data_IF_411895208382
#
_entry.id   IF_411895208382
#
_cell.length_a   1.000
_cell.length_b   1.000
_cell.length_c   1.000
_cell.angle_alpha   90.00
_cell.angle_beta   90.00
_cell.angle_gamma   90.00
#
_symmetry.space_group_name_H-M   'P 1'
#
loop_
_entity.id
_entity.type
_entity.pdbx_description
1 polymer ?
#
# COMPACT_ATOMS: atom_id res chain seq x y z
N UNK A 1 -10.54 -7.19 38.29
CA UNK A 1 -8.78 -6.94 38.54
C UNK A 1 -7.73 -7.87 38.43
N UNK A 2 -7.15 -7.96 37.52
CA UNK A 2 -6.21 -8.45 37.08
C UNK A 2 -5.53 -7.81 35.45
N UNK A 3 -5.12 -6.75 35.95
CA UNK A 3 -4.13 -5.83 34.54
C UNK A 3 -3.44 -6.06 34.23
N UNK A 4 -3.28 -6.89 32.81
CA UNK A 4 -2.31 -7.66 31.65
C UNK A 4 -1.61 -6.53 31.18
N UNK A 5 -0.71 -5.09 31.88
CA UNK A 5 -0.16 -4.52 31.25
C UNK A 5 1.06 -5.35 29.78
N UNK A 6 0.91 -5.37 28.76
CA UNK A 6 1.41 -5.99 27.87
C UNK A 6 2.96 -4.70 27.33
N UNK A 7 3.92 -5.21 28.59
CA UNK A 7 5.12 -3.89 28.37
C UNK A 7 5.66 -4.14 26.86
N UNK A 8 5.63 -3.42 25.90
CA UNK A 8 6.35 -3.28 24.96
C UNK A 8 7.84 -2.42 25.32
N UNK A 9 8.79 -3.50 26.02
CA UNK A 9 10.03 -2.73 26.60
C UNK A 9 10.80 -3.85 27.28
N UNK A 10 11.10 -5.04 26.29
CA UNK A 10 12.47 -5.96 26.35
C UNK A 10 13.67 -5.66 25.97
N UNK A 11 14.38 -5.26 26.79
CA UNK A 11 15.56 -4.86 26.36
C UNK A 11 16.06 -6.29 25.24
N UNK A 12 16.41 -5.74 24.43
CA UNK A 12 17.42 -6.55 22.56
C UNK A 12 18.44 -6.98 23.54
N UNK A 13 18.29 -8.19 24.45
CA UNK A 13 19.79 -8.53 24.99
C UNK A 13 19.65 -10.09 24.37
N UNK A 14 20.27 -10.66 23.24
CA UNK A 14 20.59 -11.66 22.48
C UNK A 14 20.04 -11.58 21.15
N UNK A 15 20.71 -11.35 20.31
CA UNK A 15 20.67 -11.84 18.93
C UNK A 15 20.70 -12.88 18.79
N UNK A 16 20.16 -13.59 18.43
CA UNK A 16 21.07 -15.35 18.06
C UNK A 16 22.05 -15.40 17.22
N UNK A 17 22.93 -15.52 17.92
CA UNK A 17 23.89 -15.61 16.78
C UNK A 17 24.08 -16.95 15.81
N UNK A 18 23.94 -16.57 14.86
CA UNK A 18 24.08 -17.38 13.34
C UNK A 18 25.39 -18.43 13.63
N UNK A 19 24.93 -19.53 13.27
CA UNK A 19 26.24 -20.69 12.90
C UNK A 19 27.41 -19.92 11.94
N UNK A 20 28.36 -20.04 12.53
CA UNK A 20 29.74 -19.46 11.17
C UNK A 20 29.52 -20.24 9.97
N UNK A 21 29.32 -21.38 9.69
CA UNK A 21 28.94 -22.61 8.82
C UNK A 21 27.90 -21.79 7.57
N UNK A 22 26.95 -21.24 8.47
CA UNK A 22 25.26 -20.95 7.96
C UNK A 22 25.55 -19.51 7.29
N UNK A 23 26.58 -18.77 8.37
CA UNK A 23 27.26 -17.46 7.49
C UNK A 23 27.76 -17.14 6.50
N UNK A 24 28.78 -18.45 6.44
CA UNK A 24 29.61 -18.43 5.50
C UNK A 24 29.36 -18.83 4.23
N UNK A 25 27.60 -20.02 4.45
CA UNK A 25 27.55 -20.16 2.93
C UNK A 25 26.38 -19.08 2.33
N UNK A 26 25.49 -18.36 3.50
CA UNK A 26 25.21 -16.90 2.65
C UNK A 26 26.04 -15.58 2.35
N UNK A 27 27.05 -15.85 2.39
CA UNK A 27 27.90 -15.24 2.11
C UNK A 27 29.11 -15.21 0.85
N UNK A 28 28.67 -17.09 0.71
CA UNK A 28 29.15 -17.37 -0.47
C UNK A 28 28.32 -17.66 -1.43
N UNK A 29 26.44 -17.43 -1.29
CA UNK A 29 25.58 -17.26 -2.31
C UNK A 29 26.02 -15.87 -3.12
N UNK A 30 25.49 -14.60 -1.60
CA UNK A 30 25.75 -13.13 -2.03
C UNK A 30 26.83 -12.19 -2.40
N UNK A 31 27.51 -12.88 -1.57
CA UNK A 31 29.07 -12.29 -1.58
C UNK A 31 29.11 -11.92 -0.64
N UNK A 32 30.29 -11.41 0.49
CA UNK A 32 30.45 -10.50 1.85
C UNK A 32 29.75 -9.17 2.32
N UNK A 33 30.19 -8.66 0.82
CA UNK A 33 28.88 -6.88 0.74
C UNK A 33 27.82 -7.14 1.09
N UNK A 34 27.46 -8.32 0.57
CA UNK A 34 25.76 -8.63 0.31
C UNK A 34 25.19 -9.52 1.59
N UNK A 35 25.63 -10.11 2.51
CA UNK A 35 25.68 -10.65 3.44
C UNK A 35 25.72 -9.66 5.04
N UNK A 36 24.83 -8.72 5.46
CA UNK A 36 25.16 -7.85 6.50
C UNK A 36 24.81 -7.54 7.67
N UNK A 37 25.56 -7.63 8.47
CA UNK A 37 25.48 -7.72 10.05
C UNK A 37 25.70 -6.57 11.12
N UNK A 38 26.42 -5.45 10.54
CA UNK A 38 27.15 -4.59 11.25
C UNK A 38 25.41 -4.28 11.62
N UNK A 39 24.95 -3.44 12.37
CA UNK A 39 23.81 -2.83 12.91
C UNK A 39 23.57 -1.41 12.30
N UNK A 40 25.13 -0.82 11.94
CA UNK A 40 24.54 0.34 11.12
C UNK A 40 24.65 0.30 9.62
N UNK A 41 24.21 -0.98 9.15
CA UNK A 41 23.93 -1.02 7.77
C UNK A 41 22.49 -1.91 7.98
N UNK A 42 22.02 -2.09 8.84
CA UNK A 42 21.08 -3.24 8.79
C UNK A 42 19.73 -2.07 9.74
N UNK A 43 19.96 -1.00 10.22
CA UNK A 43 18.94 -0.50 10.78
C UNK A 43 17.87 0.12 9.86
N UNK A 44 18.35 0.38 8.28
CA UNK A 44 17.14 0.86 7.73
C UNK A 44 16.53 -0.26 7.22
N UNK A 45 16.71 -1.82 7.43
CA UNK A 45 16.16 -2.77 6.98
C UNK A 45 14.81 -3.51 8.09
N UNK A 46 15.66 -2.73 9.41
CA UNK A 46 15.16 -3.16 10.55
C UNK A 46 13.98 -2.18 11.64
N UNK A 47 13.78 -1.20 10.49
CA UNK A 47 13.26 0.35 10.98
C UNK A 47 12.18 0.30 9.72
N UNK A 48 10.56 0.93 10.02
CA UNK A 48 9.79 0.87 8.79
C UNK A 48 9.99 2.53 8.53
N UNK A 49 9.64 3.05 7.70
CA UNK A 49 10.42 4.64 7.69
C UNK A 49 9.09 5.50 8.26
N UNK A 50 8.30 4.76 9.23
CA UNK A 50 7.59 5.86 10.20
C UNK A 50 8.07 5.81 11.49
N UNK A 51 8.35 4.61 11.52
CA UNK A 51 9.50 5.08 13.09
C UNK A 51 8.81 3.46 13.95
N UNK A 52 7.43 2.88 13.64
CA UNK A 52 6.47 2.78 14.54
C UNK A 52 6.93 1.18 14.96
N UNK A 53 7.57 0.55 13.46
CA UNK A 53 7.81 -0.79 14.07
C UNK A 53 9.43 -0.63 13.94
N UNK A 54 10.10 -1.53 14.76
CA UNK A 54 11.09 -1.97 15.25
C UNK A 54 11.64 -2.76 15.54
N UNK A 55 12.56 -3.64 14.85
CA UNK A 55 12.73 -5.07 14.93
C UNK A 55 14.31 -4.88 15.05
N UNK A 56 14.56 -6.51 14.76
CA UNK A 56 16.27 -6.94 14.78
C UNK A 56 16.51 -7.66 14.13
N UNK A 57 17.31 -8.03 13.12
CA UNK A 57 17.97 -8.97 12.39
C UNK A 57 19.36 -9.48 12.39
N UNK A 58 19.43 -10.71 12.58
CA UNK A 58 20.88 -11.40 12.82
C UNK A 58 21.55 -11.48 11.24
N UNK A 59 21.40 -10.71 10.21
CA UNK A 59 21.76 -11.19 9.01
C UNK A 59 20.29 -10.41 8.12
N UNK A 60 21.02 -9.21 7.11
CA UNK A 60 20.15 -8.85 6.02
C UNK A 60 21.23 -8.97 4.86
N UNK A 61 20.37 -9.92 3.81
CA UNK A 61 20.86 -10.61 2.45
C UNK A 61 20.21 -9.85 1.30
N UNK A 62 21.20 -9.33 0.52
CA UNK A 62 20.70 -9.05 -0.74
C UNK A 62 20.96 -9.78 -2.06
N UNK A 63 20.09 -10.63 -2.56
CA UNK A 63 20.53 -11.33 -3.56
C UNK A 63 20.25 -10.74 -4.89
N UNK A 64 20.95 -10.75 -6.05
CA UNK A 64 20.52 -10.38 -7.11
C UNK A 64 19.82 -11.02 -8.19
N UNK A 65 19.34 -12.17 -7.85
CA UNK A 65 18.94 -12.59 -9.00
C UNK A 65 17.79 -13.71 -8.05
N UNK A 66 16.75 -14.37 -8.78
CA UNK A 66 15.81 -15.72 -8.60
C UNK A 66 17.02 -16.63 -8.42
N UNK A 67 17.79 -17.17 -8.26
CA UNK A 67 18.85 -18.47 -8.32
C UNK A 67 19.28 -18.04 -7.06
N UNK A 68 19.93 -17.02 -6.36
CA UNK A 68 20.20 -16.85 -4.85
C UNK A 68 19.21 -16.40 -4.18
N UNK A 69 18.06 -16.39 -4.33
CA UNK A 69 16.86 -16.17 -3.27
C UNK A 69 16.64 -17.98 -3.62
N UNK A 70 16.70 -18.52 -4.29
CA UNK A 70 16.54 -19.82 -3.73
C UNK A 70 17.50 -20.72 -3.58
N UNK A 71 18.46 -20.28 -3.48
CA UNK A 71 19.85 -21.29 -2.71
C UNK A 71 19.73 -20.53 -1.47
N UNK A 72 19.72 -19.04 -1.03
CA UNK A 72 18.98 -18.62 0.44
C UNK A 72 18.16 -19.12 1.26
N UNK A 73 16.70 -19.60 0.57
CA UNK A 73 15.87 -20.45 0.86
C UNK A 73 15.87 -21.95 1.24
N UNK A 74 16.47 -22.30 0.60
CA UNK A 74 17.35 -23.62 1.56
C UNK A 74 18.31 -23.40 2.74
N UNK A 75 19.27 -22.66 2.63
CA UNK A 75 20.16 -22.33 3.35
C UNK A 75 19.31 -22.39 4.94
N UNK A 76 18.45 -21.30 4.69
CA UNK A 76 17.37 -20.80 6.21
C UNK A 76 16.42 -21.94 6.54
N UNK A 77 15.83 -22.67 5.71
CA UNK A 77 14.95 -23.66 5.51
C UNK A 77 15.95 -24.80 6.42
N UNK A 78 16.86 -24.99 6.12
CA UNK A 78 17.48 -26.46 6.43
C UNK A 78 18.35 -25.65 8.23
N UNK A 79 17.93 -24.46 8.17
CA UNK A 79 18.92 -23.81 9.60
C UNK A 79 18.38 -23.65 10.78
N UNK A 80 16.59 -23.80 9.87
CA UNK A 80 15.35 -23.29 11.22
C UNK A 80 15.08 -22.21 11.12
N UNK A 81 15.51 -21.06 9.92
CA UNK A 81 15.71 -19.67 10.40
C UNK A 81 14.39 -19.27 9.74
N UNK A 82 13.84 -18.36 9.73
CA UNK A 82 12.64 -17.57 9.47
C UNK A 82 12.74 -16.01 8.50
N UNK A 83 12.26 -16.03 7.85
CA UNK A 83 12.56 -15.24 6.30
C UNK A 83 11.62 -13.59 6.29
N UNK A 84 11.65 -12.77 6.35
CA UNK A 84 11.05 -11.34 5.85
C UNK A 84 11.43 -11.02 4.65
N UNK A 85 10.84 -11.51 3.63
CA UNK A 85 11.07 -10.64 2.46
C UNK A 85 10.56 -9.05 2.32
N UNK A 86 11.38 -8.36 1.52
CA UNK A 86 11.86 -7.19 1.47
C UNK A 86 11.98 -6.42 0.54
N UNK A 87 11.30 -5.54 0.17
CA UNK A 87 11.56 -4.40 -1.29
C UNK A 87 11.50 -3.32 -0.58
N UNK A 88 10.81 -2.28 -0.93
CA UNK A 88 10.93 -0.66 -0.33
C UNK A 88 10.82 -0.56 0.78
N UNK A 89 10.67 -1.15 1.37
CA UNK A 89 10.53 -1.21 3.02
C UNK A 89 9.14 0.13 3.36
N UNK A 90 8.78 0.58 2.20
CA UNK A 90 7.44 1.58 2.29
C UNK A 90 6.33 1.15 3.08
N UNK A 91 5.99 -0.15 3.42
CA UNK A 91 4.65 -0.35 3.96
C UNK A 91 4.30 0.65 5.62
N UNK A 92 3.00 0.28 5.55
CA UNK A 92 2.28 0.93 7.20
C UNK A 92 2.17 -0.23 8.20
N UNK A 93 2.20 -1.37 8.15
CA UNK A 93 1.88 -2.21 8.69
C UNK A 93 2.66 -3.49 9.40
N UNK A 94 3.99 -2.92 9.01
CA UNK A 94 5.20 -3.92 9.96
C UNK A 94 5.50 -5.05 9.14
N UNK A 95 4.31 -5.48 7.93
CA UNK A 95 5.36 -6.74 7.10
C UNK A 95 6.18 -6.78 6.89
N UNK A 96 7.14 -5.93 6.79
CA UNK A 96 8.38 -5.93 5.91
C UNK A 96 9.46 -5.82 6.78
N UNK A 97 9.21 -5.30 8.32
CA UNK A 97 10.21 -5.64 9.50
C UNK A 97 10.48 -7.15 10.26
N UNK A 98 11.34 -7.56 10.47
CA UNK A 98 11.55 -8.45 11.14
C UNK A 98 11.65 -8.18 12.75
N UNK A 99 10.45 -8.67 13.54
CA UNK A 99 10.12 -8.56 14.53
C UNK A 99 10.28 -9.59 15.16
N UNK A 100 10.53 -10.41 15.23
CA UNK A 100 11.02 -11.50 16.07
C UNK A 100 12.51 -12.19 15.58
N UNK A 101 13.50 -11.37 15.43
CA UNK A 101 14.74 -11.92 14.63
C UNK A 101 14.53 -12.51 13.10
N UNK A 102 14.17 -13.11 12.47
CA UNK A 102 13.99 -13.17 11.58
C UNK A 102 15.09 -12.87 10.66
N UNK A 103 15.76 -13.23 9.39
CA UNK A 103 16.52 -13.01 8.09
C UNK A 103 15.96 -12.20 7.23
N UNK A 104 16.05 -10.94 7.27
CA UNK A 104 15.58 -10.16 5.99
C UNK A 104 16.48 -10.64 4.38
N UNK A 105 15.77 -11.08 3.56
CA UNK A 105 15.99 -10.96 2.22
C UNK A 105 15.39 -9.71 1.49
N UNK A 106 16.35 -8.84 0.85
CA UNK A 106 16.13 -7.28 0.36
C UNK A 106 16.51 -8.05 -0.97
N UNK A 107 15.17 -7.72 -1.41
CA UNK A 107 15.06 -7.98 -3.24
C UNK A 107 15.60 -6.47 -4.37
N UNK A 108 16.35 -5.57 -3.38
CA UNK A 108 16.89 -4.29 -3.72
C UNK A 108 17.52 -4.00 -5.03
N UNK A 109 18.08 -5.65 -5.17
CA UNK A 109 19.25 -5.58 -5.96
C UNK A 109 18.91 -6.24 -7.21
N UNK A 110 17.55 -6.79 -7.01
CA UNK A 110 16.84 -7.31 -8.84
C UNK A 110 15.90 -6.17 -9.05
N UNK A 111 17.33 -5.39 -9.98
CA UNK A 111 16.61 -4.32 -10.43
C UNK A 111 16.83 -4.07 -11.62
N UNK A 112 16.69 -4.74 -12.64
CA UNK A 112 16.87 -5.43 -14.08
C UNK A 112 14.93 -5.26 -14.79
N UNK A 113 15.02 -4.45 -15.84
CA UNK A 113 13.96 -4.66 -16.65
C UNK A 113 14.16 -4.86 -17.66
N UNK A 114 13.65 -6.26 -18.54
CA UNK A 114 13.72 -6.40 -20.11
C UNK A 114 12.95 -5.54 -20.54
N UNK A 115 13.37 -5.67 -21.86
CA UNK A 115 13.18 -4.97 -23.17
C UNK A 115 11.55 -4.73 -23.25
N UNK A 116 10.89 -3.70 -23.30
CA UNK A 116 9.34 -3.24 -23.44
C UNK A 116 8.72 -4.17 -24.56
N UNK A 117 8.06 -4.85 -24.69
CA UNK A 117 7.09 -5.48 -26.01
C UNK A 117 5.76 -4.31 -26.34
N UNK A 118 5.77 -3.68 -26.90
CA UNK A 118 5.64 -2.31 -27.42
C UNK A 118 4.07 -2.78 -27.96
N UNK A 119 4.33 -4.18 -28.36
CA UNK A 119 2.93 -4.66 -29.54
C UNK A 119 2.48 -5.66 -28.65
N UNK A 120 2.36 -6.11 -27.65
CA UNK A 120 1.94 -6.70 -26.67
C UNK A 120 1.53 -5.63 -25.37
N UNK A 121 2.08 -4.82 -25.44
CA UNK A 121 1.83 -3.64 -24.36
C UNK A 121 2.45 -4.24 -22.84
N UNK A 122 3.46 -4.85 -22.91
CA UNK A 122 3.59 -5.52 -22.05
C UNK A 122 5.65 -5.24 -21.30
N UNK A 123 5.43 -5.53 -19.83
CA UNK A 123 7.40 -5.68 -19.66
C UNK A 123 7.38 -6.46 -18.39
N UNK A 124 8.27 -7.17 -18.60
CA UNK A 124 9.19 -7.91 -17.05
C UNK A 124 10.10 -7.06 -16.58
N UNK A 125 9.96 -7.08 -15.50
CA UNK A 125 10.55 -6.29 -14.83
C UNK A 125 11.06 -7.07 -13.42
N UNK A 126 12.62 -6.65 -12.76
CA UNK A 126 13.04 -7.72 -11.40
C UNK A 126 12.07 -7.24 -10.31
N UNK A 127 11.49 -7.69 -9.07
CA UNK A 127 10.68 -7.61 -7.73
C UNK A 127 11.46 -6.31 -6.82
N UNK A 128 12.83 -5.56 -7.27
CA UNK A 128 13.30 -4.98 -6.94
C UNK A 128 13.36 -3.56 -7.26
N UNK A 129 12.76 -3.79 -8.84
CA UNK A 129 12.47 -1.95 -9.11
C UNK A 129 11.75 -1.45 -8.95
N UNK A 130 11.76 0.05 -8.86
CA UNK A 130 11.05 0.90 -8.11
C UNK A 130 10.13 1.20 -9.24
N UNK A 131 8.72 1.61 -8.68
CA UNK A 131 7.88 2.29 -9.55
C UNK A 131 7.63 2.78 -10.87
N UNK A 132 8.73 4.18 -9.94
CA UNK A 132 9.41 5.30 -11.18
C UNK A 132 10.82 4.87 -12.14
N UNK A 133 11.58 3.67 -12.03
CA UNK A 133 12.22 2.85 -12.51
C UNK A 133 11.43 2.50 -13.85
N UNK A 134 10.56 1.54 -13.31
CA UNK A 134 9.41 1.27 -14.47
C UNK A 134 9.03 2.12 -15.23
N UNK A 135 8.20 3.47 -14.44
CA UNK A 135 7.60 4.14 -15.38
C UNK A 135 8.66 4.88 -16.22
N UNK A 136 9.97 5.10 -15.84
CA UNK A 136 10.83 5.21 -16.96
C UNK A 136 11.11 4.77 -17.45
N UNK A 137 11.06 3.29 -17.62
CA UNK A 137 11.60 2.33 -18.16
C UNK A 137 10.73 2.58 -19.80
N UNK A 138 9.58 2.44 -19.47
CA UNK A 138 8.18 2.45 -20.65
C UNK A 138 8.02 3.63 -20.86
N UNK A 139 8.23 4.93 -20.19
CA UNK A 139 7.44 6.31 -21.06
C UNK A 139 8.13 6.03 -21.99
N UNK A 140 9.47 6.56 -22.67
CA UNK A 140 9.56 6.29 -24.19
C UNK A 140 8.78 5.60 -25.56
N UNK A 141 7.97 4.68 -25.03
CA UNK A 141 6.83 4.03 -25.86
C UNK A 141 5.52 4.44 -25.70
N UNK A 142 5.64 5.43 -25.21
CA UNK A 142 3.47 6.31 -24.89
C UNK A 142 2.94 4.94 -24.22
N UNK A 143 3.85 4.46 -23.28
CA UNK A 143 3.10 3.54 -21.93
C UNK A 143 3.57 4.33 -21.05
N UNK A 144 2.30 3.31 -20.09
CA UNK A 144 2.31 3.68 -18.69
C UNK A 144 2.08 2.60 -17.83
N UNK A 145 2.30 2.53 -16.77
CA UNK A 145 2.14 1.48 -15.49
C UNK A 145 0.50 2.04 -15.16
N UNK A 146 -0.51 1.18 -14.92
CA UNK A 146 -1.65 1.42 -13.94
C UNK A 146 -1.88 2.08 -12.67
N UNK A 147 -1.18 1.57 -11.92
CA UNK A 147 -0.65 2.12 -10.44
C UNK A 147 0.09 3.27 -10.59
N UNK A 148 -0.12 3.71 -9.48
CA UNK A 148 0.45 5.12 -9.10
C UNK A 148 0.02 5.26 -7.79
N UNK A 149 1.32 5.46 -6.43
CA UNK A 149 1.26 6.27 -5.69
C UNK A 149 2.52 6.99 -4.78
N UNK A 150 2.24 7.34 -3.70
CA UNK A 150 3.08 8.98 -3.44
C UNK A 150 4.45 7.99 -3.40
N UNK A 151 4.51 7.02 -2.93
CA UNK A 151 5.64 6.52 -2.28
C UNK A 151 6.54 5.79 -3.50
N UNK A 152 6.16 6.19 -5.19
CA UNK A 152 6.79 5.63 -6.29
C UNK A 152 8.43 5.58 -6.68
N UNK A 153 8.94 6.58 -5.93
CA UNK A 153 10.60 6.43 -5.79
C UNK A 153 11.33 5.81 -5.05
N UNK A 154 10.79 5.13 -4.33
CA UNK A 154 11.35 3.89 -3.14
C UNK A 154 10.62 2.75 -2.80
N UNK A 155 9.09 2.74 -3.36
CA UNK A 155 8.14 1.28 -3.41
C UNK A 155 9.11 0.36 -4.25
N UNK A 156 9.00 -0.92 -4.54
CA UNK A 156 9.23 -1.82 -5.56
C UNK A 156 8.01 -2.60 -6.34
N UNK A 157 8.29 -2.92 -7.07
CA UNK A 157 7.74 -3.65 -7.84
C UNK A 157 7.12 -5.13 -7.42
N UNK A 158 8.01 -5.70 -6.89
CA UNK A 158 7.71 -7.09 -5.48
C UNK A 158 6.81 -6.63 -4.71
N UNK A 159 7.26 -5.47 -4.27
CA UNK A 159 6.60 -5.21 -2.27
C UNK A 159 5.09 -4.54 -3.27
N UNK A 160 5.07 -4.02 -3.83
CA UNK A 160 3.70 -3.40 -4.48
C UNK A 160 2.82 -4.49 -5.03
N UNK A 161 3.17 -5.74 -5.36
CA UNK A 161 2.73 -6.81 -5.66
C UNK A 161 2.38 -7.70 -4.59
N UNK A 162 3.10 -7.99 -3.40
CA UNK A 162 3.63 -8.40 -2.53
C UNK A 162 1.56 -8.22 -1.64
N UNK A 163 1.37 -6.48 -1.24
CA UNK A 163 0.61 -6.09 -0.92
C UNK A 163 -0.32 -5.93 -1.74
N UNK A 164 -1.11 -5.98 -3.03
CA UNK A 164 -1.46 -5.45 -3.69
C UNK A 164 -2.14 -4.16 -3.98
N UNK A 165 -0.82 -3.23 -4.01
CA UNK A 165 -1.03 -1.92 -3.93
C UNK A 165 -1.77 -1.09 -4.57
N UNK A 166 -2.96 -0.11 -4.25
CA UNK A 166 -3.84 0.94 -5.18
C UNK A 166 -3.35 2.10 -5.76
N UNK A 167 -3.58 3.23 -5.03
CA UNK A 167 -3.26 4.24 -5.11
C UNK A 167 -4.31 5.16 -6.26
N UNK A 168 -3.76 5.92 -7.08
CA UNK A 168 -4.48 7.11 -7.48
C UNK A 168 -5.40 6.58 -8.64
N UNK A 169 -4.74 5.29 -9.17
CA UNK A 169 -5.18 5.50 -10.40
C UNK A 169 -6.02 4.13 -10.52
N UNK A 170 -6.74 3.61 -9.05
CA UNK A 170 -7.31 2.49 -9.03
C UNK A 170 -8.80 2.32 -9.75
N UNK A 171 -9.32 3.55 -9.56
CA UNK A 171 -10.93 4.06 -10.77
C UNK A 171 -10.67 3.49 -11.73
N UNK A 172 -9.25 3.66 -12.61
CA UNK A 172 -9.52 3.35 -13.92
C UNK A 172 -8.81 2.33 -13.94
N UNK A 173 -7.76 1.73 -14.07
CA UNK A 173 -7.00 0.35 -13.55
C UNK A 173 -7.10 -0.64 -13.09
N UNK A 174 -7.51 -0.84 -12.10
CA UNK A 174 -7.90 -1.57 -10.83
C UNK A 174 -6.21 -1.83 -10.16
N UNK A 175 -6.50 -2.24 -9.27
CA UNK A 175 -4.83 -2.24 -8.61
C UNK A 175 -3.81 -3.04 -9.25
N UNK A 176 -3.07 -3.41 -8.45
CA UNK A 176 -1.49 -3.97 -8.92
C UNK A 176 -2.05 -5.48 -8.91
N UNK A 177 -2.81 -5.93 -8.44
CA UNK A 177 -3.23 -7.40 -9.01
C UNK A 177 -3.58 -7.59 -10.25
N UNK A 178 -4.08 -6.94 -11.02
CA UNK A 178 -5.11 -5.95 -12.36
C UNK A 178 -4.22 -6.10 -13.53
N UNK A 179 -2.73 -5.62 -13.07
CA UNK A 179 -2.18 -4.82 -13.77
C UNK A 179 -1.15 -6.64 -14.13
N UNK A 180 -1.03 -7.27 -13.41
CA UNK A 180 0.07 -8.89 -13.12
C UNK A 180 -0.75 -9.68 -14.25
N UNK A 181 0.20 -10.09 -15.54
CA UNK A 181 -0.06 -10.86 -16.66
C UNK A 181 1.07 -12.39 -16.08
N UNK A 182 2.14 -12.11 -15.14
CA UNK A 182 2.92 -13.20 -15.04
C UNK A 182 3.71 -12.87 -14.04
N UNK A 183 4.21 -13.72 -13.00
CA UNK A 183 5.15 -14.09 -12.23
C UNK A 183 6.14 -15.01 -11.98
N UNK A 184 7.36 -14.72 -11.31
CA UNK A 184 8.41 -15.79 -11.00
C UNK A 184 8.27 -15.15 -9.47
N UNK A 185 8.72 -16.43 -8.92
CA UNK A 185 8.04 -16.18 -7.26
C UNK A 185 9.07 -17.72 -6.82
N UNK A 186 9.74 -17.78 -5.54
CA UNK A 186 10.53 -18.68 -5.04
C UNK A 186 9.68 -18.88 -3.77
N UNK A 187 9.32 -20.29 -3.78
CA UNK A 187 8.77 -20.81 -2.60
C UNK A 187 9.39 -20.91 -1.47
N UNK A 188 8.76 -21.59 0.17
CA UNK A 188 9.34 -22.24 1.00
C UNK A 188 10.85 -23.16 1.16
N UNK A 189 10.57 -24.47 0.01
CA UNK A 189 11.32 -24.98 0.00
C UNK A 189 12.85 -24.77 -1.68
N UNK A 190 12.94 -23.25 -2.19
CA UNK A 190 13.67 -22.92 -2.61
C UNK A 190 12.93 -23.57 -4.00
N UNK A 191 11.88 -23.81 -4.70
CA UNK A 191 11.80 -24.19 -5.63
C UNK A 191 11.28 -23.01 -6.12
N UNK A 192 11.32 -22.86 -7.86
CA UNK A 192 11.41 -21.43 -8.38
C UNK A 192 9.62 -22.04 -9.42
N UNK A 193 8.87 -21.13 -9.45
CA UNK A 193 7.31 -21.19 -9.93
C UNK A 193 8.05 -20.35 -11.08
N UNK A 194 7.56 -20.19 -11.97
CA UNK A 194 8.02 -19.11 -13.34
C UNK A 194 7.07 -18.77 -14.46
N UNK A 195 5.88 -18.11 -14.64
CA UNK A 195 5.32 -18.28 -15.55
C UNK A 195 5.29 -16.24 -16.23
N UNK A 196 5.96 -16.39 -17.08
CA UNK A 196 6.07 -14.96 -17.42
C UNK A 196 5.51 -14.89 -18.78
N UNK A 197 4.86 -15.54 -19.73
CA UNK A 197 4.67 -15.94 -20.83
C UNK A 197 3.60 -14.28 -21.27
N UNK A 198 2.80 -13.92 -20.25
CA UNK A 198 2.12 -12.77 -20.70
C UNK A 198 1.06 -12.66 -21.08
N UNK A 199 0.46 -14.18 -21.39
CA UNK A 199 -0.92 -14.30 -21.85
C UNK A 199 -2.36 -14.01 -21.36
N UNK A 200 -2.71 -12.94 -22.40
CA UNK A 200 -4.06 -12.49 -21.79
C UNK A 200 -5.17 -13.21 -21.28
N UNK A 201 -4.90 -15.09 -21.93
CA UNK A 201 -6.11 -16.46 -21.71
C UNK A 201 -5.19 -17.18 -21.41
N UNK A 202 -5.13 -17.97 -19.95
CA UNK A 202 -4.85 -18.69 -19.42
C UNK A 202 -5.39 -19.86 -18.29
N UNK A 203 -5.57 -20.57 -19.17
CA UNK A 203 -6.37 -22.00 -17.91
C UNK A 203 -5.99 -22.86 -17.87
N UNK A 204 -4.51 -23.08 -18.04
CA UNK A 204 -3.67 -23.96 -17.39
C UNK A 204 -3.46 -24.41 -15.98
N UNK A 205 -4.23 -23.92 -15.04
CA UNK A 205 -4.19 -24.23 -14.08
C UNK A 205 -4.26 -23.02 -12.52
N UNK A 206 -3.80 -23.34 -11.53
CA UNK A 206 -4.20 -22.63 -10.21
C UNK A 206 -3.72 -20.86 -10.96
N UNK A 207 -4.59 -19.62 -10.55
CA UNK A 207 -3.68 -18.46 -10.89
C UNK A 207 -3.20 -18.01 -9.70
N UNK A 208 -1.64 -18.27 -10.01
CA UNK A 208 -0.40 -18.13 -9.40
C UNK A 208 -0.12 -16.25 -8.59
N UNK A 209 0.21 -16.02 -10.24
CA UNK A 209 -0.03 -14.18 -10.11
C UNK A 209 -1.11 -13.73 -9.10
N UNK A 210 -2.46 -13.82 -9.09
CA UNK A 210 -3.68 -13.73 -8.23
C UNK A 210 -3.56 -14.39 -6.86
N UNK A 211 -2.62 -15.35 -6.88
CA UNK A 211 -2.87 -15.48 -5.81
C UNK A 211 -1.79 -15.02 -4.71
N UNK A 212 -0.70 -14.85 -5.19
CA UNK A 212 0.84 -14.45 -4.88
C UNK A 212 0.82 -12.49 -4.69
N UNK A 213 -0.80 -12.03 -5.39
CA UNK A 213 -0.72 -10.67 -4.77
C UNK A 213 -1.42 -10.52 -3.76
N UNK A 214 -0.96 -9.26 -2.94
CA UNK A 214 -1.48 -9.29 -1.92
C UNK A 214 -1.18 -10.72 -0.26
N UNK A 215 -0.35 -11.42 -0.79
CA UNK A 215 0.28 -12.38 -0.12
C UNK A 215 1.38 -11.92 1.06
N UNK A 216 1.85 -10.70 1.19
CA UNK A 216 2.41 -9.77 1.91
C UNK A 216 3.73 -10.83 2.29
N UNK A 217 4.50 -11.54 1.38
CA UNK A 217 5.39 -11.99 1.52
C UNK A 217 5.09 -13.68 2.26
N UNK A 218 4.04 -13.70 2.69
CA UNK A 218 4.05 -15.24 3.18
C UNK A 218 3.67 -16.48 2.14
N UNK A 219 3.24 -16.58 1.29
CA UNK A 219 3.75 -17.91 0.33
C UNK A 219 4.46 -18.57 -0.47
N UNK A 220 5.35 -16.65 -1.09
CA UNK A 220 6.60 -17.33 -2.21
C UNK A 220 7.42 -15.70 -1.33
N UNK A 221 8.84 -15.78 -2.10
CA UNK A 221 9.41 -14.70 -2.29
C UNK A 221 9.01 -14.11 -3.86
N UNK A 222 8.52 -13.00 -4.27
CA UNK A 222 8.61 -12.81 -5.63
C UNK A 222 9.42 -12.13 -6.13
N UNK A 223 10.05 -12.89 -7.46
CA UNK A 223 11.52 -12.19 -7.99
C UNK A 223 10.71 -11.40 -9.17
N UNK A 224 10.25 -11.49 -10.18
CA UNK A 224 10.10 -11.31 -11.52
C UNK A 224 8.13 -10.91 -11.85
N UNK A 225 8.28 -9.78 -12.36
CA UNK A 225 6.78 -9.72 -12.59
C UNK A 225 6.75 -9.29 -14.19
N UNK A 226 5.55 -10.31 -15.00
CA UNK A 226 4.89 -9.54 -16.15
C UNK A 226 4.09 -8.91 -15.91
N UNK A 227 4.24 -7.53 -16.70
CA UNK A 227 3.50 -6.36 -16.19
C UNK A 227 2.38 -5.73 -17.50
N UNK A 228 1.03 -5.86 -17.56
CA UNK A 228 0.25 -5.33 -18.31
C UNK A 228 0.99 -3.69 -18.61
N UNK A 229 0.96 -2.97 -19.80
CA UNK A 229 0.70 -1.62 -19.58
C UNK A 229 -0.20 -0.94 -20.62
N UNK A 230 -0.49 0.17 -20.07
CA UNK A 230 -1.56 1.37 -20.53
C UNK A 230 -1.27 2.32 -21.84
N UNK A 231 -1.73 2.64 -22.71
CA UNK A 231 -1.60 4.12 -23.82
C UNK A 231 -1.56 5.13 -22.73
N UNK A 232 -0.43 5.73 -22.72
CA UNK A 232 -0.52 6.91 -22.04
C UNK A 232 -1.47 7.94 -22.73
N UNK A 233 -2.19 8.89 -21.72
CA UNK A 233 -3.14 9.16 -22.34
C UNK A 233 -2.21 11.03 -22.51
N UNK A 234 -2.56 11.81 -23.74
CA UNK A 234 -1.76 12.95 -23.92
C UNK A 234 -2.19 14.20 -23.59
N UNK A 235 -3.17 14.37 -23.18
CA UNK A 235 -4.11 15.21 -22.62
C UNK A 235 -4.89 14.92 -21.03
N UNK A 236 -4.66 16.13 -20.19
CA UNK A 236 -5.21 15.44 -18.62
C UNK A 236 -6.14 17.21 -18.41
N UNK A 237 -7.29 16.89 -17.34
CA UNK A 237 -7.58 18.22 -17.04
C UNK A 237 -8.29 17.93 -15.69
N UNK A 238 -8.44 18.43 -14.79
CA UNK A 238 -8.59 18.22 -13.58
C UNK A 238 -9.04 19.54 -12.58
N UNK A 239 -10.16 19.26 -11.96
CA UNK A 239 -11.00 20.14 -11.44
C UNK A 239 -11.06 20.20 -9.90
N UNK A 240 -11.29 20.69 -8.88
CA UNK A 240 -11.62 20.65 -7.61
C UNK A 240 -12.71 21.25 -7.25
N UNK A 241 -13.60 20.52 -6.73
CA UNK A 241 -14.98 20.94 -6.67
C UNK A 241 -15.37 21.01 -5.15
N UNK A 242 -15.58 21.91 -4.72
CA UNK A 242 -16.22 21.70 -3.31
C UNK A 242 -17.83 21.50 -2.87
N UNK A 243 -17.69 20.63 -1.96
CA UNK A 243 -19.43 20.30 -1.65
C UNK A 243 -19.68 20.90 0.20
N UNK A 244 -21.18 21.30 0.18
CA UNK A 244 -21.16 21.38 1.40
C UNK A 244 -21.26 20.44 2.57
N UNK A 245 -21.26 18.74 2.21
CA UNK A 245 -21.64 18.17 3.26
C UNK A 245 -20.91 16.81 1.98
N UNK A 246 -20.47 15.90 3.19
CA UNK A 246 -20.16 14.80 2.58
C UNK A 246 -20.66 13.77 1.79
N UNK A 247 -22.31 13.63 1.82
CA UNK A 247 -23.06 13.19 0.82
C UNK A 247 -22.82 13.68 -0.46
N UNK A 248 -23.31 14.92 -0.71
CA UNK A 248 -23.44 15.57 -1.85
C UNK A 248 -21.87 14.72 -2.33
N UNK A 249 -20.66 15.22 -2.02
CA UNK A 249 -19.83 14.53 -2.64
C UNK A 249 -19.31 13.32 -3.13
N UNK A 250 -20.23 12.31 -2.34
CA UNK A 250 -20.45 10.99 -2.67
C UNK A 250 -21.27 10.68 -3.75
N UNK A 251 -22.71 11.24 -3.63
CA UNK A 251 -23.66 11.60 -5.17
C UNK A 251 -22.42 11.94 -6.17
N UNK A 252 -21.98 13.42 -5.55
CA UNK A 252 -21.42 13.96 -7.05
C UNK A 252 -20.11 12.45 -7.91
N UNK A 253 -19.47 12.01 -6.82
CA UNK A 253 -18.64 10.93 -7.13
C UNK A 253 -18.98 9.78 -8.45
N UNK A 254 -20.50 9.42 -7.65
CA UNK A 254 -21.17 8.57 -8.63
C UNK A 254 -21.79 8.79 -9.77
N UNK A 255 -22.07 9.95 -10.11
CA UNK A 255 -22.39 10.89 -10.74
C UNK A 255 -21.52 10.70 -12.18
N UNK A 256 -20.09 11.28 -11.59
CA UNK A 256 -19.09 11.55 -12.24
C UNK A 256 -18.56 10.32 -13.14
N UNK A 257 -18.53 9.14 -12.12
CA UNK A 257 -18.00 7.88 -12.68
C UNK A 257 -18.56 7.46 -13.67
N UNK A 258 -20.26 8.02 -13.50
CA UNK A 258 -21.10 6.94 -14.83
C UNK A 258 -21.00 8.32 -15.90
N UNK A 259 -20.75 9.63 -15.88
CA UNK A 259 -20.57 10.71 -17.17
C UNK A 259 -19.32 10.81 -17.53
N UNK A 260 -18.18 10.12 -17.13
CA UNK A 260 -16.58 10.31 -17.42
C UNK A 260 -15.88 9.01 -17.79
N UNK A 261 -15.96 8.23 -19.04
CA UNK A 261 -15.42 7.26 -19.12
C UNK A 261 -13.94 7.32 -19.14
N UNK A 262 -12.91 8.27 -19.11
CA UNK A 262 -11.99 8.52 -19.09
C UNK A 262 -11.43 9.48 -17.64
N UNK A 263 -12.44 9.20 -17.21
CA UNK A 263 -12.10 9.22 -15.57
C UNK A 263 -10.77 8.31 -15.03
N UNK A 264 -9.41 9.66 -14.46
CA UNK A 264 -8.16 8.82 -14.39
C UNK A 264 -8.54 8.80 -12.56
N UNK A 265 -8.75 9.55 -11.52
CA UNK A 265 -8.59 10.03 -10.19
C UNK A 265 -10.19 10.79 -9.92
N UNK A 266 -10.48 10.11 -8.89
CA UNK A 266 -11.18 10.74 -7.93
C UNK A 266 -10.71 11.03 -6.07
N UNK A 267 -9.93 11.89 -6.03
CA UNK A 267 -9.61 12.30 -4.64
C UNK A 267 -10.66 12.89 -3.21
N UNK A 268 -10.26 12.62 -2.22
CA UNK A 268 -11.28 13.78 -1.54
C UNK A 268 -10.74 14.18 -0.10
N UNK A 269 -10.76 15.67 0.04
CA UNK A 269 -9.97 15.91 1.03
C UNK A 269 -11.04 16.52 1.95
N UNK A 270 -11.27 16.21 3.34
CA UNK A 270 -12.06 16.57 4.30
C UNK A 270 -11.90 17.54 4.97
N UNK A 271 -12.30 18.07 6.12
CA UNK A 271 -12.52 19.88 6.37
C UNK A 271 -10.91 20.31 7.14
N UNK A 272 -10.84 18.95 8.07
CA UNK A 272 -9.62 18.61 9.10
C UNK A 272 -8.40 18.75 8.06
N UNK A 273 -8.29 17.93 7.06
CA UNK A 273 -7.24 18.16 6.37
C UNK A 273 -6.87 18.75 5.22
N UNK A 274 -8.00 19.33 4.89
CA UNK A 274 -7.96 20.93 3.93
C UNK A 274 -7.18 21.92 4.71
N UNK A 275 -8.10 22.28 6.10
CA UNK A 275 -7.20 23.15 6.90
C UNK A 275 -5.70 23.23 7.28
N UNK A 276 -5.25 21.96 7.72
CA UNK A 276 -3.90 21.51 7.59
C UNK A 276 -3.03 21.78 6.56
N UNK A 277 -3.35 21.04 5.74
CA UNK A 277 -2.62 20.82 4.37
C UNK A 277 -2.83 22.66 4.17
N UNK A 278 -3.53 23.59 3.78
CA UNK A 278 -3.73 24.59 3.63
C UNK A 278 -2.62 25.60 4.47
N UNK A 279 -2.93 25.35 5.34
CA UNK A 279 -1.48 25.94 6.52
C UNK A 279 -0.64 25.75 6.43
N UNK A 280 -0.13 24.55 6.08
CA UNK A 280 1.24 23.73 5.55
C UNK A 280 2.14 24.38 4.41
N UNK A 281 1.50 24.47 3.44
CA UNK A 281 1.59 25.15 1.82
C UNK A 281 2.01 26.20 2.31
N UNK A 282 0.69 27.05 3.07
CA UNK A 282 0.84 28.85 3.58
C UNK A 282 0.10 29.19 2.04
N UNK A 283 -1.20 28.58 1.73
CA UNK A 283 -2.23 29.09 0.74
C UNK A 283 -3.35 29.15 1.66
N UNK A 284 -4.24 29.66 0.46
CA UNK A 284 -5.66 29.85 1.09
C UNK A 284 -6.58 28.51 0.47
N UNK A 285 -8.30 28.14 0.55
CA UNK A 285 -8.29 26.95 0.19
C UNK A 285 -9.06 27.59 -1.28
N UNK A 286 -8.76 26.88 -2.37
CA UNK A 286 -9.23 27.50 -3.34
C UNK A 286 -10.17 27.67 -3.72
N UNK A 287 -11.35 27.05 -3.34
CA UNK A 287 -13.14 26.81 -3.71
C UNK A 287 -13.48 26.75 -2.45
N UNK A 288 -14.72 27.15 -2.37
CA UNK A 288 -15.63 26.87 -1.61
C UNK A 288 -15.55 26.80 0.17
N UNK A 289 -14.70 28.15 0.80
CA UNK A 289 -14.16 27.88 1.77
C UNK A 289 -15.48 27.65 3.18
N UNK A 290 -15.19 27.01 3.85
CA UNK A 290 -16.52 26.24 4.31
C UNK A 290 -16.90 25.21 3.97
N UNK A 291 -16.51 24.40 3.22
CA UNK A 291 -17.13 23.57 2.43
C UNK A 291 -16.71 22.19 3.77
N UNK A 292 -17.49 21.27 3.60
CA UNK A 292 -17.02 20.21 4.41
C UNK A 292 -16.34 19.03 3.62
N UNK A 293 -16.42 18.87 2.48
CA UNK A 293 -15.81 17.80 1.15
C UNK A 293 -14.96 18.43 -0.13
N UNK A 294 -13.83 18.25 -0.33
CA UNK A 294 -13.27 18.88 -1.74
C UNK A 294 -13.05 17.53 -2.35
N UNK A 295 -13.35 17.08 -3.80
CA UNK A 295 -12.88 16.27 -5.04
C UNK A 295 -12.09 17.33 -5.88
N UNK A 296 -10.71 16.40 -6.03
CA UNK A 296 -10.09 16.50 -6.91
C UNK A 296 -10.45 15.19 -8.06
N UNK A 297 -10.78 15.69 -9.34
CA UNK A 297 -11.49 15.01 -10.18
C UNK A 297 -10.37 15.09 -11.30
N UNK A 298 -9.97 13.64 -11.62
CA UNK A 298 -8.86 14.14 -12.94
C UNK A 298 -9.39 13.21 -14.20
N UNK A 299 -9.45 13.76 -15.26
CA UNK A 299 -9.94 13.09 -16.56
C UNK A 299 -9.12 13.43 -17.41
N UNK A 300 -8.25 12.09 -18.07
CA UNK A 300 -7.15 11.53 -19.09
C UNK A 300 -7.38 11.32 -19.94
N UNK A 301 -6.79 11.53 -21.66
CA UNK A 301 -7.72 11.12 -22.50
C UNK A 301 -6.00 11.12 -23.78
N UNK A 302 -6.54 10.64 -25.02
CA UNK A 302 -5.80 11.53 -25.99
C UNK A 302 -6.51 12.15 -26.83
N UNK A 303 -7.49 13.27 -26.41
CA UNK A 303 -8.42 14.38 -27.01
C UNK A 303 -8.73 15.19 -25.51
N UNK A 304 -8.44 16.34 -26.06
CA UNK A 304 -8.52 17.54 -24.66
C UNK A 304 -10.08 17.13 -23.99
N UNK A 305 -10.46 16.64 -22.80
CA UNK A 305 -11.17 16.19 -22.17
C UNK A 305 -12.27 17.42 -21.50
N UNK A 306 -11.44 18.99 -22.02
CA UNK A 306 -11.80 19.78 -20.68
C UNK A 306 -13.61 20.23 -20.88
N UNK A 307 -14.04 20.37 -22.11
CA UNK A 307 -15.92 20.28 -22.43
C UNK A 307 -16.26 18.75 -21.53
N UNK A 308 -15.72 17.64 -21.41
CA UNK A 308 -16.76 17.05 -21.34
C UNK A 308 -16.84 17.23 -19.92
N UNK A 309 -15.66 17.14 -19.01
CA UNK A 309 -15.51 17.21 -17.49
C UNK A 309 -16.26 18.80 -16.75
N UNK A 310 -16.19 19.77 -17.90
CA UNK A 310 -16.91 20.95 -17.73
C UNK A 310 -18.86 20.47 -17.81
N UNK A 311 -19.38 19.39 -18.92
CA UNK A 311 -20.54 19.17 -18.92
C UNK A 311 -20.83 18.46 -17.31
N UNK A 312 -19.95 17.59 -17.47
CA UNK A 312 -19.92 16.39 -15.79
C UNK A 312 -20.47 17.32 -14.64
N UNK A 313 -19.26 18.33 -14.99
CA UNK A 313 -19.32 19.01 -13.55
C UNK A 313 -20.97 20.51 -13.06
N UNK A 314 -21.37 20.80 -14.33
CA UNK A 314 -22.59 21.45 -14.72
C UNK A 314 -23.72 20.52 -14.32
N UNK A 315 -23.64 19.32 -14.65
CA UNK A 315 -24.68 18.26 -14.41
C UNK A 315 -25.00 17.89 -13.20
N UNK A 316 -24.13 18.11 -12.17
CA UNK A 316 -24.28 18.12 -10.68
C UNK A 316 -24.94 19.02 -10.01
N UNK A 317 -25.27 19.94 -10.80
CA UNK A 317 -26.48 21.46 -10.42
C UNK A 317 -25.82 21.64 -8.83
N UNK A 318 -26.76 21.78 -8.00
CA UNK A 318 -26.89 22.18 -6.75
C UNK A 318 -26.12 21.44 -5.63
N UNK A 319 -25.37 20.54 -6.18
CA UNK A 319 -24.33 19.41 -5.34
C UNK A 319 -23.10 20.16 -5.69
N UNK A 320 -22.33 20.50 -6.56
CA UNK A 320 -21.35 21.67 -6.47
C UNK A 320 -21.53 22.78 -5.95
N UNK A 321 -20.74 23.07 -5.14
CA UNK A 321 -20.74 24.57 -4.31
C UNK A 321 -19.90 25.27 -5.00
N UNK A 322 -18.49 25.46 -5.26
CA UNK A 322 -17.47 26.10 -6.21
C UNK A 322 -16.76 25.39 -6.72
N UNK A 323 -16.29 25.82 -8.06
CA UNK A 323 -15.39 24.96 -8.89
C UNK A 323 -14.15 25.41 -9.64
N UNK A 324 -12.80 24.76 -9.06
CA UNK A 324 -11.55 25.56 -10.06
C UNK A 324 -11.24 24.25 -10.62
N UNK A 325 -10.99 24.93 -11.93
CA UNK A 325 -10.60 23.88 -13.12
C UNK A 325 -9.01 24.29 -13.48
N UNK A 326 -8.22 23.44 -13.54
CA UNK A 326 -6.81 23.36 -13.98
C UNK A 326 -6.38 22.74 -15.59
N UNK A 327 -6.41 23.46 -16.31
CA UNK A 327 -6.10 23.67 -17.75
C UNK A 327 -4.72 22.91 -18.08
N UNK A 328 -3.59 23.64 -17.71
CA UNK A 328 -2.60 23.38 -17.74
C UNK A 328 -1.47 22.90 -16.49
N UNK A 329 -0.43 22.26 -16.88
CA UNK A 329 0.48 21.39 -15.54
C UNK A 329 0.37 22.53 -14.75
N UNK A 330 0.69 23.23 -14.64
CA UNK A 330 1.03 24.64 -13.60
C UNK A 330 -0.36 24.68 -12.86
N UNK A 331 -1.47 25.06 -13.12
CA UNK A 331 -2.55 25.32 -13.09
C UNK A 331 -3.16 23.73 -12.05
N UNK A 332 -2.79 22.97 -12.73
CA UNK A 332 -3.44 21.09 -12.39
C UNK A 332 -2.52 21.02 -11.16
N UNK A 333 -0.89 21.06 -11.20
CA UNK A 333 -0.43 20.64 -10.24
C UNK A 333 -0.40 21.42 -8.94
N UNK A 334 -1.08 22.84 -9.44
CA UNK A 334 -1.52 23.57 -7.90
C UNK A 334 -2.90 23.29 -7.51
N UNK A 335 -3.71 22.36 -7.52
CA UNK A 335 -4.38 22.30 -7.18
C UNK A 335 -4.56 20.75 -6.73
N UNK A 336 -3.32 19.54 -7.12
CA UNK A 336 -3.06 18.29 -6.65
C UNK A 336 -2.02 18.76 -5.69
N UNK A 337 -1.25 19.52 -5.17
CA UNK A 337 -0.55 20.09 -4.17
C UNK A 337 -1.20 19.87 -2.68
N UNK A 338 -2.89 19.84 -2.68
CA UNK A 338 -3.42 20.11 -1.63
C UNK A 338 -3.91 18.40 -1.03
N UNK A 339 -3.66 17.93 -2.21
CA UNK A 339 -3.85 16.35 -2.10
C UNK A 339 -2.65 15.50 -1.62
N UNK A 340 -1.67 16.11 -2.37
CA UNK A 340 -0.23 15.16 -2.54
C UNK A 340 0.86 15.68 -0.90
N UNK A 341 0.22 16.91 -0.34
CA UNK A 341 1.17 17.62 0.41
C UNK A 341 0.52 16.89 1.88
N UNK A 342 -0.84 16.58 1.62
CA UNK A 342 -1.55 16.55 3.47
C UNK A 342 -0.56 15.29 4.04
N UNK A 343 -0.40 14.09 3.48
CA UNK A 343 1.10 13.13 4.41
C UNK A 343 2.21 13.88 5.31
N UNK A 344 2.88 14.89 4.26
CA UNK A 344 3.70 15.30 4.68
C UNK A 344 3.41 16.90 6.04
N UNK A 345 2.19 17.68 5.62
CA UNK A 345 1.20 17.92 6.67
C UNK A 345 0.88 17.51 7.70
N UNK A 346 0.43 16.54 7.70
CA UNK A 346 0.37 15.23 9.12
C UNK A 346 1.74 15.17 9.51
N UNK A 347 2.55 14.58 9.16
CA UNK A 347 4.05 14.19 9.78
C UNK A 347 4.44 15.13 10.44
N UNK A 348 4.39 16.83 10.27
CA UNK A 348 5.23 18.01 10.90
C UNK A 348 4.19 18.29 12.22
N UNK A 349 3.10 16.72 12.39
CA UNK A 349 2.24 17.46 14.05
C UNK A 349 2.72 16.48 14.43
N UNK A 350 3.30 15.39 14.42
CA UNK A 350 3.58 14.27 14.78
C UNK A 350 3.59 12.72 14.52
N UNK A 351 3.58 11.75 15.41
CA UNK A 351 3.55 10.33 14.52
C UNK A 351 2.48 9.65 14.62
N UNK A 352 1.49 10.00 13.61
CA UNK A 352 0.00 9.15 13.68
C UNK A 352 -0.22 7.97 13.63
N UNK A 353 -1.37 7.21 14.06
CA UNK A 353 -1.93 6.01 13.96
C UNK A 353 -2.45 5.87 12.65
N UNK A 354 -2.06 5.34 11.33
CA UNK A 354 -2.53 5.28 9.91
C UNK A 354 -3.56 4.30 9.53
N UNK A 355 -4.54 4.41 9.78
CA UNK A 355 -5.34 3.22 9.45
C UNK A 355 -5.72 3.72 7.90
N UNK A 356 -6.39 2.85 7.32
CA UNK A 356 -6.85 2.85 5.47
C UNK A 356 -7.33 1.71 5.40
N UNK A 357 -8.85 2.35 4.93
CA UNK A 357 -10.35 1.41 5.28
C UNK A 357 -10.62 1.40 4.00
N UNK A 358 -12.07 0.54 3.33
CA UNK A 358 -12.71 0.90 2.24
C UNK A 358 -14.21 0.55 2.65
N UNK A 359 -15.10 1.47 2.62
CA UNK A 359 -16.69 1.40 2.99
C UNK A 359 -17.54 1.40 1.38
N UNK A 360 -18.63 0.95 1.19
CA UNK A 360 -19.46 0.87 0.56
C UNK A 360 -20.13 2.50 0.28
N UNK A 361 -19.98 2.68 -0.73
CA UNK A 361 -20.45 4.45 -1.20
C UNK A 361 -21.54 4.71 -0.16
N UNK A 362 -22.44 4.03 0.14
CA UNK A 362 -23.78 4.16 0.75
C UNK A 362 -23.40 5.08 2.25
N UNK A 363 -22.37 4.00 2.37
CA UNK A 363 -21.72 4.00 4.44
C UNK A 363 -20.67 5.25 4.43
N UNK A 364 -19.97 5.81 3.34
CA UNK A 364 -18.88 6.52 3.39
C UNK A 364 -19.32 8.02 4.00
N UNK A 365 -20.67 8.78 4.18
CA UNK A 365 -20.86 9.90 5.19
C UNK A 365 -20.87 9.50 6.05
N UNK A 366 -21.91 8.51 6.51
CA UNK A 366 -21.99 7.85 8.22
C UNK A 366 -20.60 7.30 8.24
N UNK A 367 -19.71 6.59 7.77
CA UNK A 367 -18.30 6.76 8.76
C UNK A 367 -17.77 7.76 8.74
N UNK A 368 -17.67 8.51 7.69
CA UNK A 368 -16.84 10.18 8.15
C UNK A 368 -17.02 11.11 9.19
N UNK A 369 -18.27 10.70 9.41
CA UNK A 369 -19.17 11.66 10.37
C UNK A 369 -18.94 11.08 11.73
N UNK A 370 -19.03 9.81 12.10
CA UNK A 370 -19.32 9.44 13.24
C UNK A 370 -17.95 8.96 13.89
N UNK A 371 -16.77 8.30 12.81
CA UNK A 371 -15.44 7.83 13.21
C UNK A 371 -15.02 8.83 14.24
N UNK A 372 -14.56 10.42 14.18
CA UNK A 372 -13.68 11.23 14.81
C UNK A 372 -14.72 11.57 16.25
N UNK A 373 -15.94 11.16 16.45
CA UNK A 373 -16.45 11.41 18.09
C UNK A 373 -16.40 9.95 18.46
N UNK A 374 -15.74 8.87 17.87
CA UNK A 374 -15.71 7.12 18.23
C UNK A 374 -14.36 7.49 19.01
N UNK A 375 -13.58 8.30 18.26
CA UNK A 375 -11.96 8.06 18.50
C UNK A 375 -11.67 9.28 19.72
N UNK A 376 -13.16 10.17 20.01
CA UNK A 376 -13.09 11.41 20.93
C UNK A 376 -13.26 10.85 21.87
N UNK A 377 -14.03 9.36 22.29
CA UNK A 377 -14.50 8.81 23.13
C UNK A 377 -13.14 8.06 24.09
N UNK A 378 -12.20 7.73 23.13
CA UNK A 378 -11.02 6.82 24.14
C UNK A 378 -9.71 7.91 24.03
N UNK A 379 -9.45 8.83 23.13
CA UNK A 379 -8.77 9.93 23.43
C UNK A 379 -9.34 11.05 23.06
N UNK A 380 -9.63 11.82 24.25
CA UNK A 380 -10.29 12.97 23.92
C UNK A 380 -9.57 14.21 23.68
N UNK A 381 -8.27 13.72 23.75
CA UNK A 381 -7.29 15.18 22.96
C UNK A 381 -7.13 14.61 21.32
N UNK A 382 -7.05 13.40 20.90
CA UNK A 382 -7.33 12.97 19.82
C UNK A 382 -7.31 13.92 18.67
N UNK A 383 -6.52 14.43 17.33
CA UNK A 383 -7.15 15.31 16.04
C UNK A 383 -7.33 13.97 15.07
N UNK A 384 -8.85 13.88 14.45
CA UNK A 384 -8.37 12.51 13.38
C UNK A 384 -8.75 13.62 11.97
N UNK A 385 -7.61 12.87 11.11
CA UNK A 385 -7.48 13.69 9.66
C UNK A 385 -7.55 12.84 8.98
N UNK A 386 -8.76 12.86 8.13
CA UNK A 386 -9.16 12.04 6.81
C UNK A 386 -9.31 12.34 5.56
N UNK A 387 -9.00 11.88 4.54
CA UNK A 387 -8.67 12.13 2.78
C UNK A 387 -8.74 10.59 1.83
N UNK A 388 -8.93 10.90 1.10
CA UNK A 388 -8.64 9.49 0.53
C UNK A 388 -9.19 9.55 -0.90
N UNK A 389 -9.45 8.23 -1.94
CA UNK A 389 -9.66 7.79 -2.65
C UNK A 389 -11.15 7.51 -3.05
N UNK A 390 -12.05 8.86 -2.85
CA UNK A 390 -13.49 8.91 -3.22
C UNK A 390 -13.88 7.57 -4.51
N UNK A 391 -13.10 7.84 -5.53
CA UNK A 391 -13.59 6.87 -6.50
C UNK A 391 -13.83 5.60 -6.44
N UNK A 392 -13.38 5.00 -5.25
CA UNK A 392 -13.12 3.10 -4.81
C UNK A 392 -13.72 3.13 -3.58
N UNK A 393 -13.73 4.26 -2.78
CA UNK A 393 -14.53 3.98 -1.58
C UNK A 393 -13.65 3.89 -0.36
N UNK A 394 -12.05 4.05 -0.47
CA UNK A 394 -10.62 4.17 0.45
C UNK A 394 -10.98 5.36 1.53
N UNK A 395 -10.57 5.86 2.37
CA UNK A 395 -10.52 6.38 3.47
C UNK A 395 -8.87 6.26 4.35
N UNK A 396 -8.51 7.15 4.42
CA UNK A 396 -7.13 7.48 4.99
C UNK A 396 -7.68 7.76 6.44
N UNK A 397 -7.48 7.33 7.66
CA UNK A 397 -8.15 8.12 8.75
C UNK A 397 -6.36 7.76 9.48
N UNK A 398 -5.89 9.58 9.89
CA UNK A 398 -5.15 9.57 10.63
C UNK A 398 -5.40 10.16 11.62
N UNK A 399 -4.75 9.87 12.44
CA UNK A 399 -4.98 9.30 14.74
C UNK A 399 -3.90 10.28 14.72
N UNK A 400 -3.84 11.38 15.47
CA UNK A 400 -2.64 12.32 16.01
C UNK A 400 -2.79 12.10 17.68
N UNK A 401 -2.42 11.72 18.50
CA UNK A 401 -2.39 12.28 19.98
C UNK A 401 -2.14 14.00 20.49
N UNK A 402 -2.52 14.18 21.61
CA UNK A 402 -2.27 15.50 22.27
C UNK A 402 -0.23 15.64 21.86
N UNK A 403 -0.23 16.84 21.41
CA UNK A 403 1.02 17.42 21.35
C UNK A 403 2.56 16.60 20.30
N UNK A 404 1.77 16.05 19.55
CA UNK A 404 2.29 15.20 18.68
C UNK A 404 2.72 13.46 19.00
N UNK A 405 2.15 13.15 20.09
CA UNK A 405 2.39 11.84 20.74
C UNK A 405 1.52 10.93 19.94
N UNK A 406 2.10 9.96 20.25
CA UNK A 406 0.97 8.54 19.54
C UNK A 406 -0.26 8.73 20.12
N UNK A 407 -1.77 8.46 20.11
CA UNK A 407 -2.85 8.22 20.86
C UNK A 407 -3.03 7.15 21.45
N UNK A 408 -3.97 7.49 22.22
CA UNK A 408 -4.23 6.32 23.48
C UNK A 408 -4.49 4.75 22.63
N UNK A 409 -4.32 3.77 23.40
CA UNK A 409 -4.41 2.59 23.18
C UNK A 409 -6.05 2.12 22.59
N UNK A 410 -6.65 1.59 22.05
CA UNK A 410 -8.00 1.21 21.39
C UNK A 410 -8.45 2.34 20.45
N UNK A 411 -8.01 3.07 20.12
CA UNK A 411 -8.45 3.80 18.40
C UNK A 411 -8.37 3.46 17.70
N UNK A 412 -7.57 2.63 17.04
CA UNK A 412 -7.78 1.51 16.13
C UNK A 412 -8.70 0.46 16.31
N UNK A 413 -8.62 0.10 17.50
CA UNK A 413 -10.19 -1.01 17.96
C UNK A 413 -11.27 -0.20 17.87
N UNK A 414 -11.60 0.75 17.83
CA UNK A 414 -13.18 1.41 17.75
C UNK A 414 -13.34 1.84 16.19
N UNK A 415 -12.05 2.09 15.30
CA UNK A 415 -12.40 2.52 14.53
C UNK A 415 -12.69 0.83 13.80
N UNK A 416 -11.78 0.04 13.47
CA UNK A 416 -11.96 -0.68 12.71
C UNK A 416 -12.76 -2.04 12.86
N UNK A 417 -13.12 -1.83 14.19
CA UNK A 417 -14.47 -2.69 14.87
C UNK A 417 -16.22 -1.87 13.86
N UNK A 418 -16.25 -0.25 14.21
CA UNK A 418 -17.27 0.04 13.11
C UNK A 418 -16.80 0.17 11.55
N UNK A 419 -16.04 0.08 10.85
CA UNK A 419 -16.04 -0.35 9.98
C UNK A 419 -16.52 -1.73 9.34
N UNK A 420 -16.02 -2.45 10.27
CA UNK A 420 -16.56 -4.22 10.37
C UNK A 420 -18.43 -3.99 10.36
N UNK A 421 -18.58 -2.85 11.31
CA UNK A 421 -20.34 -2.75 11.65
C UNK A 421 -20.80 -2.59 10.42
N UNK A 422 -20.17 -1.29 9.59
CA UNK A 422 -20.62 -1.29 8.68
C UNK A 422 -20.39 -1.45 6.94
N UNK A 423 -20.04 -3.30 7.38
CA UNK A 423 -19.64 -4.05 6.15
C UNK A 423 -18.50 -3.35 4.68
N UNK A 424 -17.53 -2.56 5.87
CA UNK A 424 -16.66 -2.35 5.49
C UNK A 424 -15.15 -3.17 5.34
N UNK A 425 -14.25 -2.55 4.72
CA UNK A 425 -12.69 -3.43 4.95
C UNK A 425 -11.67 -2.69 5.42
N UNK A 426 -11.32 -3.39 6.78
CA UNK A 426 -10.43 -2.72 7.33
C UNK A 426 -8.73 -2.61 7.10
N UNK A 427 -8.47 -3.16 5.77
CA UNK A 427 -7.52 -2.83 4.63
C UNK A 427 -7.77 -2.30 3.27
N UNK A 428 -7.74 -1.13 2.54
CA UNK A 428 -8.19 -0.92 1.35
C UNK A 428 -6.81 -1.70 0.43
N UNK A 429 -6.01 -0.89 1.15
CA UNK A 429 -4.48 -1.13 0.29
C UNK A 429 -3.34 -1.21 0.87
N UNK A 430 -3.23 -0.76 2.10
CA UNK A 430 -1.63 -0.75 3.36
C UNK A 430 -1.44 -2.53 3.25
N UNK A 431 -2.45 -3.48 3.20
CA UNK A 431 -2.25 -4.80 3.75
C UNK A 431 -2.95 -5.09 5.23
N UNK A 432 -2.60 -6.20 5.79
CA UNK A 432 -2.84 -6.74 6.92
C UNK A 432 -1.67 -6.29 7.49
N UNK A 433 -0.68 -6.87 6.89
CA UNK A 433 0.88 -6.73 8.14
C UNK A 433 0.68 -7.54 9.56
N UNK A 434 1.48 -7.29 10.16
CA UNK A 434 1.37 -6.89 11.87
C UNK A 434 0.17 -6.37 12.60
N UNK A 435 0.02 -5.26 12.21
CA UNK A 435 -0.41 -4.36 12.67
C UNK A 435 -2.19 -4.70 13.00
N UNK A 436 -2.72 -5.55 11.51
CA UNK A 436 -4.06 -5.77 11.37
C UNK A 436 -4.68 -7.12 11.66
N UNK A 437 -3.45 -8.17 11.83
CA UNK A 437 -3.51 -9.63 11.89
C UNK A 437 -4.44 -9.96 13.15
N UNK A 438 -4.27 -9.18 14.10
CA UNK A 438 -5.29 -9.61 15.14
C UNK A 438 -7.03 -9.18 14.58
N UNK A 439 -7.22 -8.32 14.42
CA UNK A 439 -8.60 -8.01 13.84
C UNK A 439 -8.82 -8.75 12.14
N UNK A 440 -7.97 -9.28 11.60
CA UNK A 440 -8.25 -10.16 10.75
C UNK A 440 -9.81 -10.87 10.35
N UNK A 441 -10.06 -11.18 11.61
CA UNK A 441 -11.49 -12.07 11.90
C UNK A 441 -12.72 -11.40 11.88
N UNK A 442 -12.69 -9.47 12.04
CA UNK A 442 -13.56 -8.74 11.87
C UNK A 442 -14.49 -8.74 10.14
N UNK A 443 -13.18 -9.27 9.48
CA UNK A 443 -13.63 -9.54 8.07
C UNK A 443 -13.54 -10.48 7.25
N UNK A 444 -12.95 -11.67 8.21
CA UNK A 444 -12.75 -13.06 7.51
C UNK A 444 -13.42 -13.82 8.28
N UNK A 445 -14.72 -14.42 7.54
CA UNK A 445 -15.40 -15.81 8.36
C UNK A 445 -14.11 -16.93 8.87
N UNK A 446 -14.46 -17.61 10.49
CA UNK A 446 -13.59 -18.53 10.08
C UNK A 446 -13.20 -19.87 9.40
N UNK A 447 -14.48 -19.79 8.68
CA UNK A 447 -14.13 -21.08 6.81
C UNK A 447 -12.84 -20.20 6.17
N UNK A 448 -12.56 -19.15 6.00
CA UNK A 448 -12.19 -17.92 5.52
C UNK A 448 -10.46 -18.01 5.62
N UNK A 449 -10.23 -18.13 7.10
CA UNK A 449 -9.24 -18.37 7.93
C UNK A 449 -8.27 -19.10 7.82
N UNK A 450 -9.77 -20.46 7.81
CA UNK A 450 -9.31 -22.17 8.14
C UNK A 450 -8.38 -22.19 6.56
N UNK A 451 -9.18 -21.76 5.37
CA UNK A 451 -8.59 -21.74 4.45
C UNK A 451 -7.56 -20.86 3.76
N UNK A 452 -7.05 -19.72 4.65
CA UNK A 452 -6.20 -19.03 4.38
C UNK A 452 -4.68 -19.92 4.94
N UNK A 453 -5.23 -20.41 6.70
CA UNK A 453 -4.07 -21.09 7.41
C UNK A 453 -3.80 -22.58 6.35
N UNK A 454 -4.73 -23.62 5.85
CA UNK A 454 -4.33 -24.38 4.95
C UNK A 454 -3.24 -24.15 3.04
N UNK A 455 -3.77 -22.73 2.83
CA UNK A 455 -2.96 -22.51 1.45
C UNK A 455 -1.61 -22.14 2.16
N UNK A 456 -1.48 -21.64 3.47
CA UNK A 456 -0.03 -21.20 4.57
C UNK A 456 0.73 -22.39 4.36
N UNK A 457 0.08 -23.48 5.23
CA UNK A 457 0.76 -24.45 5.07
C UNK A 457 0.93 -25.47 4.06
N UNK A 458 0.51 -25.49 2.92
CA UNK A 458 0.47 -26.14 1.92
C UNK A 458 1.43 -25.85 1.29
N UNK A 459 2.11 -24.26 0.71
CA UNK A 459 2.94 -23.85 0.51
C UNK A 459 4.39 -23.44 1.23
N UNK A 460 4.03 -23.25 2.23
CA UNK A 460 4.94 -23.35 3.71
C UNK A 460 4.90 -24.15 5.14
N UNK A 461 4.85 -25.43 4.51
CA UNK A 461 4.56 -26.17 6.03
C UNK A 461 5.42 -25.77 6.93
N UNK A 462 6.74 -25.43 6.67
CA UNK A 462 7.49 -25.02 7.92
C UNK A 462 7.64 -23.28 8.52
N UNK A 463 6.75 -22.62 8.09
CA UNK A 463 6.30 -21.59 8.44
C UNK A 463 7.56 -20.50 8.14
N UNK A 464 8.48 -21.25 7.39
CA UNK A 464 9.59 -20.45 6.71
C UNK A 464 9.34 -18.43 5.88
N UNK A 465 8.59 -18.59 5.78
CA UNK A 465 8.38 -17.81 5.29
C UNK A 465 7.21 -16.32 5.78
N UNK A 466 7.92 -15.16 6.70
CA UNK A 466 6.95 -14.35 7.22
C UNK A 466 6.24 -14.54 8.42
N UNK A 467 6.38 -15.49 9.35
CA UNK A 467 5.45 -15.81 9.64
C UNK A 467 4.61 -15.28 10.62
N UNK A 468 4.79 -14.34 10.96
CA UNK A 468 3.88 -12.92 11.86
C UNK A 468 3.31 -12.16 10.90
N UNK A 469 3.23 -12.40 10.02
CA UNK A 469 2.30 -11.64 9.04
C UNK A 469 1.09 -11.87 8.51
N UNK A 470 0.15 -11.52 7.91
CA UNK A 470 -1.64 -11.70 7.44
C UNK A 470 -2.01 -12.53 8.45
N UNK A 471 -1.22 -14.20 8.68
CA UNK A 471 -2.14 -14.96 9.61
C UNK A 471 -2.56 -14.99 10.75
N UNK A 472 -3.69 -14.65 11.33
CA UNK A 472 -3.54 -14.54 13.16
C UNK A 472 -2.98 -16.54 13.21
N UNK A 473 -2.27 -16.36 14.93
CA UNK A 473 -1.61 -17.42 15.30
C UNK A 473 -3.14 -18.37 15.57
N UNK A 474 -3.24 -19.63 15.55
CA UNK A 474 -4.50 -20.46 16.41
C UNK A 474 -4.30 -20.73 17.63
N UNK A 475 -5.77 -19.82 17.94
CA UNK A 475 -6.19 -20.09 19.17
C UNK A 475 -6.15 -21.15 19.72
N UNK A 476 -5.35 -21.79 20.88
CA UNK A 476 -5.39 -23.18 20.97
C UNK A 476 -6.30 -23.16 22.34
#
# INVERSE_FOLDING_TARGET
MCSSSVIYGRKVDLITMLDTTVIQEFQRIVGTNHALQEEALTTSYTTDWTGRFKGASPMVLRPANTSQVSELVKVALSAGLSIVPQGGNTGLVGGSIPLHEEIVISTLRMDHCDPVDALAQQVTVDSGVTLAQAQTHVSPFDLEIGVDLAARDSCTIGGMIATNAGGINVVRYGPMRDQLLGIEAVLSDGSVISHLEGLEKDNTGYNFPGLLAGSEGTLAIITKARLRLHPRPSERCSAMIAFKTVDDAVVATSQLRRALPALQAVEVIFSEAMSLVSNHIGASVPVGAGSQAWLIVEVAANTDPTDELAHAIDDLGPLAVDVAVGLDTATRNGLWQYREKITEAIATQGTPHKLDVTLGASRLSEFVTEVPALISRVDGQATTVMFGHLGDGNVHVNILGADGDEPNEGVDDVVLNYVAQLGGSISAEHGIGTAKREFLHLNRSEAELAAFRAIKKGLDPRGVLNPNVLIPPEYS
#
